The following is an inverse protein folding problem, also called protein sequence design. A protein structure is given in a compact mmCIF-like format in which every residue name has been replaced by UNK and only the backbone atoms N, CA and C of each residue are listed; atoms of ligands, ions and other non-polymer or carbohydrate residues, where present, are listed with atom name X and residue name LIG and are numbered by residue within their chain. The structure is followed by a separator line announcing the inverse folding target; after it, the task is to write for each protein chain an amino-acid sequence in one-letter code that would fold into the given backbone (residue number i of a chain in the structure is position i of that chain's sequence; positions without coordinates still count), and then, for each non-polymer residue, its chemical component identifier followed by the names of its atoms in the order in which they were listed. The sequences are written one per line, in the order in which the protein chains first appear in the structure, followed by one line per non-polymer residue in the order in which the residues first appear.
data_IF_081732600294
#
_entry.id   IF_081732600294
#
_cell.length_a   1.000
_cell.length_b   1.000
_cell.length_c   1.000
_cell.angle_alpha   90.00
_cell.angle_beta   90.00
_cell.angle_gamma   90.00
#
_symmetry.space_group_name_H-M   'P 1'
#
loop_
_entity.id
_entity.type
_entity.pdbx_description
1 polymer ?
#
# COMPACT_ATOMS: atom_id res chain seq x y z
N UNK A 1 -9.14 -44.88 21.94
CA UNK A 1 -7.54 -44.12 21.58
C UNK A 1 -7.19 -44.04 20.81
N UNK A 2 -7.49 -45.13 19.44
CA UNK A 2 -7.23 -45.59 18.37
C UNK A 2 -8.06 -44.44 17.35
N UNK A 3 -9.23 -44.43 17.79
CA UNK A 3 -10.06 -43.14 17.01
C UNK A 3 -9.52 -42.11 16.92
N UNK A 4 -9.60 -41.90 18.22
CA UNK A 4 -8.79 -40.08 18.36
C UNK A 4 -7.63 -40.29 17.16
N UNK A 5 -6.45 -40.89 17.15
CA UNK A 5 -5.43 -41.05 16.44
C UNK A 5 -5.55 -40.93 15.09
N UNK A 6 -6.60 -41.60 14.46
CA UNK A 6 -7.45 -41.38 13.13
C UNK A 6 -8.08 -40.20 13.00
N UNK A 7 -8.65 -39.70 13.69
CA UNK A 7 -9.22 -38.55 13.37
C UNK A 7 -8.08 -37.53 13.29
N UNK A 8 -7.08 -37.26 13.94
CA UNK A 8 -6.03 -36.12 13.95
C UNK A 8 -5.53 -36.48 12.60
N UNK A 9 -4.54 -37.66 12.08
CA UNK A 9 -4.42 -37.98 11.02
C UNK A 9 -5.07 -37.49 9.79
N UNK A 10 -6.27 -37.72 9.54
CA UNK A 10 -7.51 -36.97 8.99
C UNK A 10 -7.15 -35.71 8.65
N UNK A 11 -7.72 -34.79 10.21
CA UNK A 11 -7.59 -33.66 10.11
C UNK A 11 -6.41 -32.88 9.62
N UNK A 12 -5.27 -33.54 9.95
CA UNK A 12 -3.94 -33.18 9.14
C UNK A 12 -4.02 -33.42 7.68
N UNK A 13 -4.32 -34.26 7.37
CA UNK A 13 -3.92 -34.29 5.34
C UNK A 13 -5.25 -33.01 5.32
N UNK A 14 -6.19 -32.58 5.64
CA UNK A 14 -7.03 -31.78 5.16
C UNK A 14 -6.57 -30.20 5.15
N UNK A 15 -6.05 -30.77 6.44
CA UNK A 15 -5.37 -28.54 6.76
C UNK A 15 -3.93 -28.63 5.56
N UNK A 16 -3.65 -29.82 5.45
CA UNK A 16 -2.74 -29.37 4.14
C UNK A 16 -2.94 -29.04 2.80
N UNK A 17 -4.01 -29.50 2.47
CA UNK A 17 -4.75 -29.37 1.38
C UNK A 17 -5.61 -27.71 1.46
N UNK A 18 -6.10 -27.15 2.16
CA UNK A 18 -6.38 -25.82 3.02
C UNK A 18 -5.53 -24.95 2.55
N UNK A 19 -4.58 -25.19 3.75
CA UNK A 19 -3.67 -23.97 3.50
C UNK A 19 -3.20 -23.51 2.48
N UNK A 20 -2.60 -23.65 1.39
CA UNK A 20 -2.08 -23.21 -0.32
C UNK A 20 -3.55 -22.36 -0.34
N UNK A 21 -4.66 -22.83 -0.41
CA UNK A 21 -5.46 -22.23 -1.18
C UNK A 21 -5.60 -20.75 -0.50
N UNK A 22 -5.72 -20.61 1.17
CA UNK A 22 -5.78 -20.25 2.10
C UNK A 22 -5.12 -18.53 1.84
N UNK A 23 -3.80 -18.87 1.76
CA UNK A 23 -2.33 -18.05 1.58
C UNK A 23 -2.59 -17.33 0.48
N UNK A 24 -2.70 -18.00 -0.92
CA UNK A 24 -3.23 -17.18 -2.00
C UNK A 24 -4.18 -16.38 -1.99
N UNK A 25 -5.47 -16.35 -1.01
CA UNK A 25 -6.28 -15.28 -0.87
C UNK A 25 -5.80 -14.31 0.11
N UNK A 26 -4.91 -14.55 0.79
CA UNK A 26 -4.50 -13.55 1.93
C UNK A 26 -3.81 -12.35 0.79
N UNK A 27 -2.98 -13.19 0.38
CA UNK A 27 -2.18 -12.02 -1.05
C UNK A 27 -3.02 -11.38 -1.87
N UNK A 28 -3.96 -11.72 -2.22
CA UNK A 28 -4.94 -10.91 -3.32
C UNK A 28 -5.52 -10.35 -2.87
N UNK A 29 -5.88 -10.20 -1.21
CA UNK A 29 -7.02 -9.03 -0.26
C UNK A 29 -5.59 -8.21 -0.19
N UNK A 30 -4.43 -8.58 0.18
CA UNK A 30 -3.54 -7.64 0.36
C UNK A 30 -3.19 -6.54 -0.72
N UNK A 31 -3.04 -7.38 -2.32
CA UNK A 31 -3.13 -6.26 -2.96
C UNK A 31 -4.04 -5.45 -3.62
N UNK A 32 -5.19 -5.77 -3.09
CA UNK A 32 -6.73 -5.09 -3.17
C UNK A 32 -6.50 -4.11 -1.90
N UNK A 33 -5.98 -4.56 -0.89
CA UNK A 33 -5.86 -3.22 0.31
C UNK A 33 -4.75 -1.88 -0.21
N UNK A 34 -3.89 -2.59 -0.81
CA UNK A 34 -2.91 -1.95 -1.01
C UNK A 34 -3.24 -0.86 -1.94
N UNK A 35 -3.95 -1.17 -3.43
CA UNK A 35 -4.81 -0.81 -4.20
C UNK A 35 -5.78 0.62 -3.42
N UNK A 36 -6.54 0.12 -2.25
CA UNK A 36 -7.30 0.90 -1.73
C UNK A 36 -6.15 2.52 -1.33
N UNK A 37 -5.16 1.84 -0.26
CA UNK A 37 -4.51 2.60 0.30
C UNK A 37 -4.06 3.59 -0.86
N UNK A 38 -3.18 3.77 -2.17
CA UNK A 38 -2.55 3.76 -3.02
C UNK A 38 -4.01 5.06 -3.23
N UNK A 39 -4.96 4.60 -4.01
CA UNK A 39 -5.93 5.89 -3.81
C UNK A 39 -6.23 6.77 -3.15
N UNK A 40 -6.62 5.91 -1.85
CA UNK A 40 -6.22 7.50 -0.24
C UNK A 40 -5.42 8.30 -0.39
N UNK A 41 -3.99 7.50 -0.77
CA UNK A 41 -3.18 8.81 -1.04
C UNK A 41 -2.89 9.47 -1.96
N UNK A 42 -3.69 9.59 -3.13
CA UNK A 42 -3.91 10.06 -4.35
C UNK A 42 -4.66 11.17 -3.86
N UNK A 43 -6.07 11.00 -3.55
CA UNK A 43 -7.37 11.36 -3.12
C UNK A 43 -6.87 12.74 -1.69
N UNK A 44 -5.66 12.15 -0.93
CA UNK A 44 -5.02 13.45 -0.15
C UNK A 44 -3.94 14.19 -0.59
N UNK A 45 -3.54 13.86 -1.78
CA UNK A 45 -2.46 14.25 -1.90
C UNK A 45 -3.37 15.42 -3.25
N UNK A 46 -4.29 15.57 -3.77
CA UNK A 46 -5.04 16.30 -4.90
C UNK A 46 -5.79 17.14 -3.52
N UNK A 47 -5.86 16.97 -2.90
CA UNK A 47 -6.44 17.56 -1.40
C UNK A 47 -5.42 18.91 -1.01
N UNK A 48 -4.35 18.08 -0.84
CA UNK A 48 -2.84 18.74 -0.46
C UNK A 48 -2.81 19.96 -1.43
N UNK A 49 -2.85 19.67 -2.77
CA UNK A 49 -2.46 20.50 -3.97
C UNK A 49 -3.68 21.62 -4.28
N UNK A 50 -4.81 21.51 -3.59
CA UNK A 50 -6.35 22.16 -3.98
C UNK A 50 -5.68 23.37 -2.72
N UNK A 51 -5.47 23.20 -1.93
CA UNK A 51 -4.84 23.97 -0.67
C UNK A 51 -3.78 24.85 -0.86
N UNK A 52 -2.60 24.13 -1.70
CA UNK A 52 -1.38 24.62 -1.57
C UNK A 52 -0.89 24.92 -3.16
N UNK A 53 -1.34 24.54 -4.01
CA UNK A 53 -1.07 24.85 -5.12
C UNK A 53 -0.12 24.06 -6.30
N UNK A 54 0.63 22.97 -5.38
CA UNK A 54 1.64 22.00 -5.41
C UNK A 54 1.14 20.88 -5.27
N UNK A 55 2.05 19.72 -5.56
CA UNK A 55 2.35 18.42 -4.91
C UNK A 55 3.61 18.18 -3.77
N UNK A 56 3.37 18.17 -2.66
CA UNK A 56 5.10 17.42 -2.60
C UNK A 56 6.10 17.02 -2.92
N UNK A 57 7.54 17.68 -2.56
CA UNK A 57 8.38 17.47 -4.09
C UNK A 57 8.93 15.51 -2.93
N UNK A 58 9.93 15.19 -4.00
CA UNK A 58 10.10 13.95 -3.77
C UNK A 58 11.05 13.70 -2.23
N UNK A 59 11.15 14.35 -1.78
CA UNK A 59 12.17 15.03 -0.37
C UNK A 59 10.77 15.32 0.64
N UNK A 60 10.49 15.79 0.39
CA UNK A 60 8.90 16.24 1.73
C UNK A 60 8.27 15.00 1.65
N UNK A 61 7.84 14.37 0.44
CA UNK A 61 7.23 12.91 0.42
C UNK A 61 5.69 12.40 0.77
N UNK A 62 5.28 12.10 1.00
CA UNK A 62 4.45 11.74 2.00
C UNK A 62 3.73 12.11 3.06
N UNK A 63 5.17 12.30 3.90
CA UNK A 63 5.14 12.73 5.54
C UNK A 63 4.24 14.57 5.28
N UNK A 64 4.44 14.68 4.07
CA UNK A 64 3.85 16.41 3.72
C UNK A 64 2.52 16.49 4.10
N UNK A 65 1.74 15.06 4.09
CA UNK A 65 0.53 14.99 4.48
C UNK A 65 -0.23 14.70 5.77
N UNK A 66 0.92 14.89 6.70
CA UNK A 66 0.65 14.11 8.30
C UNK A 66 1.19 15.69 8.75
N UNK A 67 2.25 16.04 8.24
CA UNK A 67 3.61 17.36 9.08
C UNK A 67 3.54 18.49 7.96
N UNK A 68 3.21 19.25 8.38
CA UNK A 68 3.22 20.72 7.50
C UNK A 68 4.46 21.31 7.17
N UNK A 69 4.70 21.01 5.85
CA UNK A 69 6.05 21.13 5.32
C UNK A 69 5.90 23.18 5.18
N UNK A 70 7.37 23.44 5.08
CA UNK A 70 7.53 24.83 5.60
C UNK A 70 7.43 25.80 4.26
N UNK A 71 6.99 25.30 3.24
CA UNK A 71 6.41 25.90 1.94
C UNK A 71 4.52 25.99 1.66
N UNK A 72 4.22 25.08 2.64
CA UNK A 72 2.80 25.17 2.46
C UNK A 72 2.08 25.69 3.30
N UNK A 73 2.00 27.10 2.85
CA UNK A 73 0.83 28.24 3.80
C UNK A 73 -0.50 28.16 4.14
N UNK A 74 -0.85 27.13 2.98
CA UNK A 74 -2.45 27.14 3.19
C UNK A 74 -3.10 25.23 3.62
N UNK A 75 -1.78 24.73 4.07
CA UNK A 75 -1.77 23.30 5.19
C UNK A 75 -2.91 23.63 6.20
N UNK A 76 -3.52 21.94 6.04
CA UNK A 76 -5.10 21.97 6.57
C UNK A 76 -4.84 21.13 7.97
N UNK A 77 -5.39 22.39 8.74
CA UNK A 77 -4.85 21.62 10.29
C UNK A 77 -5.49 20.23 10.59
N UNK A 78 -4.31 19.68 11.17
CA UNK A 78 -4.85 17.89 11.62
C UNK A 78 -4.38 17.55 10.07
N UNK A 79 -4.16 17.66 8.94
CA UNK A 79 -3.39 16.89 7.90
C UNK A 79 -4.25 16.55 6.93
N UNK A 80 -4.28 15.70 6.40
CA UNK A 80 -5.27 15.01 4.93
C UNK A 80 -5.16 13.52 4.72
N UNK A 81 -4.49 12.96 6.14
CA UNK A 81 -4.93 11.49 6.60
C UNK A 81 -5.71 11.48 7.45
N UNK A 82 -6.86 10.49 7.31
CA UNK A 82 -7.70 10.37 8.93
C UNK A 82 -7.04 9.84 10.45
N UNK A 83 -6.17 9.10 9.61
CA UNK A 83 -5.44 8.66 11.68
C UNK A 83 -4.15 9.25 11.86
N UNK A 84 -3.92 10.40 10.55
CA UNK A 84 -2.60 11.48 11.55
C UNK A 84 -1.12 10.74 10.92
N UNK A 85 -1.53 10.02 10.60
CA UNK A 85 0.30 8.71 9.98
C UNK A 85 -0.03 8.59 8.58
N UNK A 86 1.16 8.57 8.03
CA UNK A 86 1.29 7.70 6.41
C UNK A 86 1.28 6.61 6.79
N UNK A 87 0.61 5.64 6.13
CA UNK A 87 0.39 3.99 6.71
C UNK A 87 0.93 3.21 5.66
N UNK A 88 1.42 2.11 6.15
CA UNK A 88 2.31 1.43 5.16
C UNK A 88 1.69 0.27 4.90
N UNK A 89 2.12 -0.49 3.74
CA UNK A 89 2.01 -1.44 2.71
C UNK A 89 1.18 -2.75 3.68
N UNK A 90 0.54 -3.30 3.27
CA UNK A 90 0.21 -4.75 3.64
C UNK A 90 1.07 -5.62 4.20
N UNK A 91 2.36 -5.47 3.60
CA UNK A 91 3.79 -6.29 4.23
C UNK A 91 4.69 -5.40 4.86
N UNK A 92 4.19 -4.08 5.34
CA UNK A 92 4.99 -3.36 6.44
C UNK A 92 6.09 -2.37 5.56
N UNK A 93 6.06 -2.48 4.80
CA UNK A 93 6.77 -1.66 4.49
C UNK A 93 6.75 0.16 3.62
N UNK A 94 7.37 1.13 3.95
CA UNK A 94 6.59 2.40 3.29
C UNK A 94 6.23 1.97 1.65
N UNK A 95 5.28 3.09 1.09
CA UNK A 95 5.17 3.66 0.52
C UNK A 95 6.56 4.71 -0.57
N UNK A 96 7.05 3.72 -1.69
CA UNK A 96 7.54 4.92 -2.16
C UNK A 96 7.01 6.04 -2.86
N UNK A 97 7.50 7.08 -3.05
CA UNK A 97 6.52 8.50 -3.45
C UNK A 97 7.70 9.39 -4.42
N UNK A 98 7.57 9.93 -5.25
CA UNK A 98 8.27 10.15 -6.31
C UNK A 98 7.28 11.68 -7.11
N UNK A 99 7.50 13.04 -6.48
CA UNK A 99 7.46 14.11 -7.54
C UNK A 99 8.58 15.24 -8.06
N UNK A 100 8.79 15.36 -9.19
CA UNK A 100 7.73 14.76 -10.18
C UNK A 100 8.22 13.38 -10.55
N UNK A 101 7.41 12.53 -11.18
CA UNK A 101 7.03 11.17 -11.73
C UNK A 101 8.03 11.34 -13.15
N UNK A 102 8.31 10.22 -13.43
CA UNK A 102 9.81 10.35 -14.59
C UNK A 102 9.14 10.35 -15.71
N UNK A 103 8.00 9.57 -16.02
CA UNK A 103 6.81 10.39 -17.50
C UNK A 103 6.01 11.36 -17.70
N UNK A 104 6.25 12.48 -17.28
CA UNK A 104 5.27 14.01 -17.05
C UNK A 104 4.00 13.68 -16.33
N UNK A 105 3.91 12.30 -15.60
CA UNK A 105 3.29 12.32 -13.85
C UNK A 105 3.41 13.51 -13.07
N UNK A 106 2.72 13.95 -12.47
CA UNK A 106 2.58 14.98 -11.11
C UNK A 106 3.38 14.21 -10.38
N UNK A 107 3.00 13.18 -9.93
CA UNK A 107 3.57 12.53 -8.74
C UNK A 107 3.12 11.04 -8.97
N UNK A 108 4.27 9.89 -8.42
CA UNK A 108 4.04 8.12 -8.24
C UNK A 108 4.13 8.09 -6.83
N UNK A 109 3.54 6.92 -6.82
CA UNK A 109 3.03 6.23 -5.76
C UNK A 109 3.55 4.65 -6.30
N UNK A 110 4.63 3.88 -5.30
CA UNK A 110 4.76 2.78 -5.54
C UNK A 110 4.59 1.77 -4.26
N UNK A 111 3.66 0.59 -4.38
CA UNK A 111 4.30 -0.18 -3.02
C UNK A 111 5.43 -1.48 -4.00
N UNK A 112 6.43 -1.43 -2.99
CA UNK A 112 7.14 -2.65 -3.93
C UNK A 112 6.75 -3.93 -3.86
N UNK A 113 5.36 -4.68 -2.66
CA UNK A 113 4.71 -5.24 -3.04
C UNK A 113 5.32 -6.46 -1.50
N UNK A 114 5.05 -8.07 -1.96
CA UNK A 114 5.39 -9.06 -0.61
C UNK A 114 6.91 -8.89 -0.97
N UNK A 115 7.95 -8.97 -1.64
CA UNK A 115 9.16 -8.92 -1.37
C UNK A 115 10.08 -7.57 -0.97
N UNK A 116 9.39 -6.52 -0.83
CA UNK A 116 10.04 -4.97 -0.66
C UNK A 116 11.14 -4.81 -1.82
N UNK A 117 11.09 -5.25 -3.09
CA UNK A 117 12.40 -4.58 -3.71
C UNK A 117 12.00 -4.66 -5.15
N UNK A 118 12.27 -3.56 -5.84
CA UNK A 118 11.43 -3.60 -7.60
C UNK A 118 11.66 -4.62 -8.38
N UNK A 119 10.30 -4.43 -9.08
CA UNK A 119 10.49 -5.35 -9.88
C UNK A 119 9.48 -6.58 -9.64
N UNK A 120 9.41 -8.15 -10.05
CA UNK A 120 9.08 -9.17 -9.78
C UNK A 120 7.95 -9.50 -10.24
N UNK A 121 6.89 -10.34 -9.89
CA UNK A 121 6.02 -10.82 -10.70
C UNK A 121 4.91 -11.54 -9.44
N UNK A 122 3.80 -11.22 -10.13
CA UNK A 122 2.56 -11.84 -9.67
C UNK A 122 2.15 -11.46 -8.18
N UNK A 123 2.27 -12.05 -7.06
CA UNK A 123 2.47 -11.17 -5.38
C UNK A 123 3.62 -10.47 -5.31
N UNK A 124 4.79 -10.74 -6.09
CA UNK A 124 5.93 -9.74 -5.77
C UNK A 124 5.86 -8.63 -6.45
N UNK A 125 5.19 -8.36 -7.50
CA UNK A 125 5.30 -7.26 -8.23
C UNK A 125 4.86 -6.03 -7.73
N UNK A 126 5.28 -4.91 -8.30
CA UNK A 126 4.93 -3.32 -8.11
C UNK A 126 3.56 -2.89 -7.70
N UNK A 127 3.53 -2.64 -6.99
CA UNK A 127 1.98 -1.64 -6.83
C UNK A 127 1.85 -0.73 -7.89
N UNK A 128 1.74 0.08 -8.85
CA UNK A 128 2.13 1.49 -8.87
C UNK A 128 0.80 2.06 -8.86
N UNK A 129 0.61 3.91 -8.92
CA UNK A 129 -0.44 4.28 -8.74
C UNK A 129 -1.42 4.83 -9.94
N UNK A 130 -0.55 4.68 -11.23
CA UNK A 130 -0.81 4.86 -12.41
C UNK A 130 -1.23 3.83 -13.37
N UNK A 131 -1.09 2.31 -12.67
CA UNK A 131 -1.60 1.67 -13.32
C UNK A 131 -3.49 0.71 -13.11
N UNK A 132 -4.13 0.68 -13.42
CA UNK A 132 -5.74 0.47 -13.75
C UNK A 132 -5.54 -1.13 -12.74
N UNK A 133 -6.53 -1.24 -12.03
CA UNK A 133 -6.88 -2.56 -12.14
C UNK A 133 -7.50 -3.46 -12.97
N UNK A 134 -6.45 -4.58 -13.52
CA UNK A 134 -7.54 -5.18 -14.62
C UNK A 134 -8.11 -6.30 -14.16
#
# INVERSE_FOLDING_TARGET
MLELMVVLIILSLLATLALPRFFGRVDEAKITTTRVQIQNLETALRLFYLDNGFYPSTEQGLKALVEKPGDAKNWREGGYLEKGAVPRDPWGNDYAYRSPGETGREYEIVSLGRDGKEGGAGIDADIKSWESAQ
#
